data_IF_883967962464
#
_entry.id   IF_883967962464
#
_cell.length_a   1.000
_cell.length_b   1.000
_cell.length_c   1.000
_cell.angle_alpha   90.00
_cell.angle_beta   90.00
_cell.angle_gamma   90.00
#
_symmetry.space_group_name_H-M   'P 1'
#
loop_
_entity.id
_entity.type
_entity.pdbx_description
1 polymer ?
#
# COMPACT_ATOMS: atom_id res chain seq x y z
N UNK A 1 -25.91 -36.89 -2.19
CA UNK A 1 -24.72 -37.64 -2.80
C UNK A 1 -24.24 -36.56 -3.79
N UNK A 2 -23.34 -35.66 -3.52
CA UNK A 2 -21.99 -35.76 -3.68
C UNK A 2 -20.60 -34.92 -3.99
N UNK A 3 -20.20 -34.81 -2.49
CA UNK A 3 -19.42 -33.71 -2.01
C UNK A 3 -17.97 -33.54 -3.05
N UNK A 4 -18.04 -32.19 -3.62
CA UNK A 4 -16.42 -32.43 -4.58
C UNK A 4 -15.51 -31.99 -3.50
N UNK A 5 -14.60 -33.57 -3.10
CA UNK A 5 -13.20 -33.25 -2.38
C UNK A 5 -12.44 -32.40 -3.26
N UNK A 6 -11.66 -31.18 -2.56
CA UNK A 6 -10.43 -30.79 -3.03
C UNK A 6 -9.12 -31.37 -2.06
N UNK A 7 -8.73 -31.98 -3.26
CA UNK A 7 -7.00 -33.32 -2.51
C UNK A 7 -6.45 -31.84 -2.69
N UNK A 8 -5.22 -31.69 -1.80
CA UNK A 8 -3.87 -31.02 -1.36
C UNK A 8 -2.83 -32.00 -2.48
N UNK A 9 -2.13 -31.70 -3.50
CA UNK A 9 -1.16 -32.10 -3.77
C UNK A 9 0.56 -31.40 -3.59
N UNK A 10 1.09 -32.60 -2.70
CA UNK A 10 2.19 -31.86 -2.21
C UNK A 10 3.26 -31.76 -3.21
N UNK A 11 4.09 -30.92 -3.43
CA UNK A 11 4.81 -30.77 -4.44
C UNK A 11 6.04 -30.07 -3.46
N UNK A 12 7.29 -30.60 -3.18
CA UNK A 12 8.83 -30.02 -3.05
C UNK A 12 9.46 -30.38 -3.78
N UNK A 13 10.91 -29.68 -3.71
CA UNK A 13 11.39 -28.98 -4.54
C UNK A 13 13.03 -29.64 -5.17
N UNK A 14 12.94 -29.57 -6.72
CA UNK A 14 14.34 -29.92 -7.51
C UNK A 14 14.61 -29.49 -8.55
N UNK A 15 14.71 -27.71 -9.06
CA UNK A 15 15.41 -27.41 -10.14
C UNK A 15 15.62 -26.04 -10.51
N UNK A 16 17.17 -25.87 -10.44
CA UNK A 16 18.09 -24.49 -10.37
C UNK A 16 17.56 -24.25 -11.68
N UNK A 17 17.51 -22.93 -11.70
CA UNK A 17 18.30 -21.84 -12.93
C UNK A 17 18.76 -20.73 -12.67
N UNK A 18 20.23 -20.15 -12.71
CA UNK A 18 20.90 -19.39 -13.09
C UNK A 18 20.39 -17.91 -12.92
N UNK A 19 20.91 -16.84 -11.91
CA UNK A 19 20.85 -15.46 -12.49
C UNK A 19 22.10 -14.97 -11.72
N UNK A 20 23.67 -14.69 -12.64
CA UNK A 20 24.73 -14.12 -12.17
C UNK A 20 24.71 -13.00 -11.84
N UNK A 21 25.44 -12.88 -10.62
CA UNK A 21 25.49 -10.96 -10.42
C UNK A 21 27.38 -11.05 -9.98
N UNK A 22 28.07 -9.78 -10.16
CA UNK A 22 29.13 -9.84 -10.79
C UNK A 22 30.15 -10.07 -9.65
N UNK A 23 30.86 -10.66 -9.50
CA UNK A 23 32.62 -10.91 -8.49
C UNK A 23 33.14 -9.57 -8.44
N UNK A 24 33.30 -9.19 -7.22
CA UNK A 24 34.74 -8.56 -7.29
C UNK A 24 34.94 -8.60 -5.67
N UNK A 25 36.26 -9.87 -6.05
CA UNK A 25 37.45 -10.40 -4.98
C UNK A 25 37.92 -9.10 -3.90
N UNK A 26 38.04 -9.53 -2.59
CA UNK A 26 38.80 -9.81 -1.87
C UNK A 26 38.99 -10.28 -0.01
N UNK A 27 38.47 -11.33 -0.10
CA UNK A 27 39.66 -12.54 0.55
C UNK A 27 40.01 -12.21 1.87
N UNK A 28 39.21 -13.50 2.83
CA UNK A 28 39.95 -13.97 3.62
C UNK A 28 39.05 -15.30 4.24
N UNK A 29 39.63 -16.58 4.52
CA UNK A 29 39.05 -17.40 4.68
C UNK A 29 38.56 -17.84 6.31
N UNK A 30 38.11 -18.42 6.88
CA UNK A 30 37.78 -18.38 7.94
C UNK A 30 38.73 -20.03 8.58
N UNK A 31 39.23 -19.77 9.57
CA UNK A 31 40.86 -20.99 10.12
C UNK A 31 39.66 -21.29 11.26
N UNK A 32 38.94 -22.27 11.54
CA UNK A 32 38.10 -23.28 12.34
C UNK A 32 39.44 -23.04 13.93
N UNK A 33 38.59 -22.33 14.89
CA UNK A 33 39.35 -22.36 15.86
C UNK A 33 39.29 -23.31 16.99
N UNK A 34 39.59 -23.77 17.90
CA UNK A 34 39.31 -24.92 18.60
C UNK A 34 38.55 -24.65 20.05
N UNK A 35 37.71 -26.06 20.36
CA UNK A 35 36.55 -25.82 21.34
C UNK A 35 37.39 -26.09 22.51
N UNK A 36 38.53 -25.32 23.30
CA UNK A 36 39.44 -25.09 24.34
C UNK A 36 38.99 -23.78 25.36
N UNK A 37 38.59 -22.91 24.97
CA UNK A 37 38.60 -21.41 25.99
C UNK A 37 36.96 -21.56 26.34
N UNK A 38 36.72 -22.37 27.60
CA UNK A 38 35.74 -22.44 28.40
C UNK A 38 36.15 -22.77 29.71
N UNK A 39 36.48 -21.62 29.89
CA UNK A 39 37.18 -21.46 31.66
C UNK A 39 37.88 -20.29 32.17
N UNK A 40 37.03 -18.93 31.72
CA UNK A 40 37.38 -17.89 32.51
C UNK A 40 36.29 -17.60 32.85
N UNK A 41 36.05 -17.58 34.09
CA UNK A 41 34.25 -16.98 35.16
C UNK A 41 34.80 -15.49 35.37
N UNK A 42 35.54 -14.49 35.10
CA UNK A 42 35.70 -13.29 35.35
C UNK A 42 35.09 -12.10 34.69
N UNK A 43 34.51 -12.62 33.80
CA UNK A 43 33.96 -11.11 32.33
C UNK A 43 32.06 -11.27 32.08
N UNK A 44 31.90 -12.10 32.77
CA UNK A 44 30.07 -12.05 33.01
C UNK A 44 29.28 -10.54 33.40
N UNK A 45 29.77 -9.85 33.54
CA UNK A 45 29.54 -8.55 34.22
C UNK A 45 29.86 -7.44 33.13
N UNK A 46 30.31 -7.33 31.63
CA UNK A 46 30.42 -6.54 31.04
C UNK A 46 28.99 -6.43 29.76
N UNK A 47 28.08 -7.50 29.90
CA UNK A 47 27.03 -7.32 28.62
C UNK A 47 25.63 -6.87 29.44
N UNK A 48 26.44 -6.11 30.26
CA UNK A 48 24.44 -5.59 31.01
C UNK A 48 25.03 -3.63 30.72
N UNK A 49 25.86 -3.30 29.24
CA UNK A 49 25.51 -2.12 28.82
C UNK A 49 24.83 -1.89 27.92
N UNK A 50 24.17 -2.34 27.31
CA UNK A 50 23.00 -2.23 26.07
C UNK A 50 22.15 -0.89 26.40
N UNK A 51 22.75 0.32 26.37
CA UNK A 51 21.96 1.52 26.77
C UNK A 51 20.61 1.20 25.89
N UNK A 52 19.47 1.40 26.09
CA UNK A 52 18.58 1.15 24.92
C UNK A 52 18.49 2.38 23.88
N UNK A 53 18.43 1.56 22.87
CA UNK A 53 18.35 2.09 21.54
C UNK A 53 18.00 3.73 21.45
N UNK A 54 18.04 4.67 21.20
CA UNK A 54 17.83 5.94 21.23
C UNK A 54 16.47 5.71 21.42
N UNK A 55 15.55 5.99 21.52
CA UNK A 55 13.86 5.95 21.80
C UNK A 55 14.09 7.18 20.78
N UNK A 56 14.07 7.75 20.76
CA UNK A 56 13.89 8.94 19.58
C UNK A 56 14.06 8.54 18.00
N UNK A 57 14.87 7.82 17.91
CA UNK A 57 15.49 7.24 16.68
C UNK A 57 14.29 6.54 16.27
N UNK A 58 13.79 5.23 17.17
CA UNK A 58 13.01 4.59 17.23
C UNK A 58 11.64 5.08 16.87
N UNK A 59 11.27 6.16 17.73
CA UNK A 59 9.97 7.23 17.51
C UNK A 59 9.87 8.09 16.06
N UNK A 60 11.28 7.92 15.33
CA UNK A 60 11.54 8.91 14.05
C UNK A 60 11.07 7.74 13.28
N UNK A 61 11.36 6.52 13.30
CA UNK A 61 11.27 5.61 12.50
C UNK A 61 9.94 4.93 12.13
N UNK A 62 9.34 5.18 13.35
CA UNK A 62 7.82 4.74 13.66
C UNK A 62 6.74 5.74 12.83
N UNK A 63 6.98 6.67 12.60
CA UNK A 63 6.52 8.94 11.87
C UNK A 63 7.22 8.61 10.56
N UNK A 64 7.82 7.96 9.94
CA UNK A 64 8.30 7.90 8.64
C UNK A 64 8.03 7.07 7.92
N UNK A 65 7.80 5.54 8.40
CA UNK A 65 7.09 4.04 8.77
C UNK A 65 5.52 4.84 8.44
N UNK A 66 4.66 5.66 9.27
CA UNK A 66 3.35 5.87 9.11
C UNK A 66 3.27 7.28 8.06
N UNK A 67 4.06 7.71 7.59
CA UNK A 67 4.66 8.59 6.81
C UNK A 67 4.54 8.06 5.08
N UNK A 68 4.74 6.91 4.72
CA UNK A 68 5.55 6.42 3.92
C UNK A 68 4.09 5.36 3.60
N UNK A 69 3.04 5.01 4.98
CA UNK A 69 1.91 4.20 5.06
C UNK A 69 0.98 5.23 4.39
N UNK A 70 0.73 6.63 5.02
CA UNK A 70 -0.39 7.64 4.35
C UNK A 70 -0.46 7.77 3.01
N UNK A 71 1.39 7.62 2.78
CA UNK A 71 1.61 8.22 1.01
C UNK A 71 1.44 7.22 0.13
N UNK A 72 1.77 5.92 0.72
CA UNK A 72 1.39 4.38 -0.42
C UNK A 72 -0.46 4.39 -0.51
N UNK A 73 -0.78 4.59 0.72
CA UNK A 73 -2.42 4.65 0.50
C UNK A 73 -2.91 6.00 -0.15
N UNK A 74 -2.36 7.30 0.04
CA UNK A 74 -2.83 8.15 -0.88
C UNK A 74 -2.82 7.72 -2.96
N UNK A 75 -1.88 6.87 -2.66
CA UNK A 75 -1.26 7.15 -4.20
C UNK A 75 -2.08 6.21 -4.55
N UNK A 76 -2.88 5.06 -3.96
CA UNK A 76 -3.90 4.14 -4.42
C UNK A 76 -4.83 4.86 -4.89
N UNK A 77 -5.48 6.03 -4.03
CA UNK A 77 -6.44 6.28 -3.88
C UNK A 77 -6.40 7.66 -5.07
N UNK A 78 -5.43 8.05 -5.78
CA UNK A 78 -5.27 9.30 -6.55
C UNK A 78 -5.24 8.73 -8.06
N UNK A 79 -5.10 7.33 -8.06
CA UNK A 79 -4.87 6.19 -9.32
C UNK A 79 -6.32 6.27 -9.79
N UNK A 80 -7.16 5.79 -8.64
CA UNK A 80 -8.84 5.43 -8.63
C UNK A 80 -9.65 7.06 -9.29
N UNK A 81 -9.48 7.91 -8.57
CA UNK A 81 -10.06 8.99 -8.85
C UNK A 81 -10.16 9.66 -10.00
N UNK A 82 -9.59 9.46 -11.06
CA UNK A 82 -8.91 10.08 -12.27
C UNK A 82 -10.07 9.41 -13.29
N UNK A 83 -10.20 8.16 -12.90
CA UNK A 83 -11.11 7.27 -13.68
C UNK A 83 -12.72 7.39 -13.48
N UNK A 84 -12.95 7.60 -12.20
CA UNK A 84 -14.34 8.11 -11.77
C UNK A 84 -15.03 9.14 -12.40
N UNK A 85 -13.89 10.25 -12.21
CA UNK A 85 -14.35 11.63 -12.72
C UNK A 85 -14.46 11.00 -14.25
N UNK A 86 -13.94 10.29 -15.27
CA UNK A 86 -13.66 10.51 -16.40
C UNK A 86 -15.45 9.79 -16.86
N UNK A 87 -15.70 8.52 -15.90
CA UNK A 87 -16.77 7.80 -16.13
C UNK A 87 -17.90 8.64 -15.85
N UNK A 88 -18.32 9.47 -14.51
CA UNK A 88 -19.00 10.06 -13.81
C UNK A 88 -19.57 11.43 -15.64
N UNK A 89 -18.73 12.04 -15.95
CA UNK A 89 -18.13 13.28 -17.29
C UNK A 89 -19.10 12.21 -18.25
N UNK A 90 -18.71 11.04 -18.66
CA UNK A 90 -18.98 9.99 -19.79
C UNK A 90 -20.64 10.08 -19.47
N UNK A 91 -21.37 9.48 -18.59
CA UNK A 91 -22.62 8.93 -17.97
C UNK A 91 -23.81 10.34 -17.62
N UNK A 92 -22.85 11.48 -17.64
CA UNK A 92 -23.24 12.97 -17.58
C UNK A 92 -23.16 13.47 -19.06
N UNK A 93 -22.74 13.43 -20.13
CA UNK A 93 -22.90 13.27 -21.31
C UNK A 93 -23.81 12.79 -22.27
N UNK A 94 -24.06 11.94 -21.86
CA UNK A 94 -24.62 10.30 -22.67
C UNK A 94 -26.28 11.36 -22.80
N UNK A 95 -26.93 11.64 -21.37
CA UNK A 95 -28.10 12.35 -21.72
C UNK A 95 -28.07 13.35 -21.76
N UNK A 96 -27.08 14.09 -22.20
CA UNK A 96 -27.31 15.74 -22.81
C UNK A 96 -27.36 15.34 -24.00
N UNK A 97 -25.93 14.55 -24.53
CA UNK A 97 -26.26 14.11 -26.15
C UNK A 97 -27.17 13.80 -26.95
N UNK A 98 -27.59 13.07 -26.12
CA UNK A 98 -29.54 12.00 -26.18
C UNK A 98 -30.56 12.96 -26.36
N UNK A 99 -30.59 13.95 -25.63
CA UNK A 99 -31.41 15.63 -25.61
C UNK A 99 -30.91 16.27 -26.86
N UNK A 100 -29.65 16.38 -26.93
CA UNK A 100 -29.43 17.34 -27.89
C UNK A 100 -30.33 16.62 -29.28
N UNK A 101 -29.84 15.47 -29.35
CA UNK A 101 -29.89 14.70 -30.84
C UNK A 101 -31.50 14.19 -31.21
N UNK A 102 -32.49 14.15 -29.96
CA UNK A 102 -34.11 13.87 -29.72
C UNK A 102 -35.04 14.88 -29.56
N UNK A 103 -34.81 16.38 -29.18
CA UNK A 103 -35.47 17.41 -28.93
C UNK A 103 -34.93 18.63 -29.78
N UNK A 104 -33.55 18.53 -30.25
CA UNK A 104 -33.06 19.68 -30.38
C UNK A 104 -33.22 19.28 -32.41
N UNK A 105 -34.00 19.49 -32.83
CA UNK A 105 -33.92 19.29 -34.60
C UNK A 105 -33.43 21.07 -35.20
N UNK A 106 -32.10 20.79 -34.88
CA UNK A 106 -31.24 21.67 -35.16
C UNK A 106 -31.61 21.97 -36.90
N UNK A 107 -31.66 23.30 -37.88
CA UNK A 107 -31.23 23.13 -39.19
C UNK A 107 -30.55 22.89 -39.87
N UNK A 108 -29.37 22.96 -38.67
CA UNK A 108 -27.70 22.49 -39.72
C UNK A 108 -27.54 21.21 -39.68
N UNK A 109 -27.12 20.71 -40.76
CA UNK A 109 -27.39 19.12 -41.07
C UNK A 109 -26.02 18.63 -39.99
N UNK A 110 -24.74 19.46 -40.63
CA UNK A 110 -23.30 19.33 -39.74
C UNK A 110 -23.74 19.45 -38.10
N UNK A 111 -24.25 19.97 -37.39
CA UNK A 111 -24.55 19.57 -36.31
C UNK A 111 -25.22 18.68 -36.13
N UNK A 112 -26.15 17.57 -36.46
CA UNK A 112 -26.88 16.28 -36.10
C UNK A 112 -25.65 15.68 -36.41
N UNK A 113 -25.09 15.54 -37.25
CA UNK A 113 -23.82 14.42 -37.45
C UNK A 113 -22.89 13.96 -36.40
N UNK A 114 -22.57 15.44 -35.92
CA UNK A 114 -21.64 15.46 -34.76
C UNK A 114 -22.07 15.43 -33.74
N UNK A 115 -23.45 15.57 -33.74
CA UNK A 115 -24.11 15.29 -32.27
C UNK A 115 -24.18 13.07 -32.00
N UNK A 116 -24.48 12.45 -33.15
CA UNK A 116 -25.06 11.38 -33.53
C UNK A 116 -23.65 10.60 -33.23
N UNK A 117 -22.36 11.28 -34.07
CA UNK A 117 -21.16 10.71 -33.82
C UNK A 117 -20.61 10.85 -32.57
N UNK A 118 -20.68 11.89 -31.78
CA UNK A 118 -20.20 11.77 -30.41
C UNK A 118 -21.13 10.70 -29.32
N UNK A 119 -22.60 10.72 -29.98
CA UNK A 119 -23.37 9.73 -28.98
C UNK A 119 -22.92 8.19 -29.34
N UNK A 120 -21.99 8.02 -30.41
CA UNK A 120 -22.07 6.93 -30.83
C UNK A 120 -20.45 6.39 -29.91
N UNK A 121 -19.67 7.23 -30.20
CA UNK A 121 -18.25 6.93 -29.47
C UNK A 121 -18.38 7.43 -28.07
N UNK A 122 -19.50 7.89 -27.33
CA UNK A 122 -20.08 8.01 -25.94
C UNK A 122 -20.47 6.56 -25.77
N UNK A 123 -21.32 5.59 -26.39
CA UNK A 123 -21.89 4.39 -26.17
C UNK A 123 -20.89 3.36 -26.31
N UNK A 124 -19.97 3.38 -27.55
CA UNK A 124 -18.47 2.36 -27.37
C UNK A 124 -17.61 2.89 -26.40
N UNK A 125 -17.42 4.07 -25.70
CA UNK A 125 -16.75 4.23 -24.61
C UNK A 125 -17.35 3.84 -23.23
N UNK A 126 -18.03 4.23 -23.35
CA UNK A 126 -19.52 3.25 -22.42
C UNK A 126 -19.54 1.54 -21.77
N UNK A 127 -19.18 0.76 -23.28
CA UNK A 127 -19.03 -0.32 -23.13
C UNK A 127 -17.78 -1.04 -22.85
N UNK A 128 -16.50 -0.24 -23.43
CA UNK A 128 -15.57 -0.67 -22.94
C UNK A 128 -15.08 -0.51 -22.23
N UNK A 129 -14.87 0.52 -21.02
CA UNK A 129 -15.95 0.63 -20.20
C UNK A 129 -16.28 -0.59 -18.85
N UNK A 130 -17.63 -0.57 -19.23
CA UNK A 130 -17.59 -1.51 -18.71
C UNK A 130 -17.54 -3.33 -18.99
N UNK A 131 -16.81 -3.44 -20.17
CA UNK A 131 -16.07 -4.76 -20.43
C UNK A 131 -14.48 -4.62 -19.82
N UNK A 132 -13.91 -3.47 -19.36
CA UNK A 132 -12.66 -3.20 -19.46
C UNK A 132 -12.81 -3.66 -17.22
N UNK A 133 -13.75 -3.64 -16.94
CA UNK A 133 -14.19 -4.18 -15.08
C UNK A 133 -13.18 -3.19 -14.47
N UNK A 134 -12.02 -2.55 -14.82
CA UNK A 134 -11.05 -1.98 -14.05
C UNK A 134 -11.30 -1.11 -12.66
N UNK A 135 -12.52 -0.45 -12.87
CA UNK A 135 -14.03 0.45 -11.46
C UNK A 135 -13.66 -0.04 -10.57
N UNK A 136 -14.37 -1.33 -10.36
CA UNK A 136 -13.89 -2.20 -9.20
C UNK A 136 -12.85 -3.23 -8.98
N UNK A 137 -12.07 -2.67 -10.17
CA UNK A 137 -10.40 -3.64 -9.65
C UNK A 137 -10.03 -2.62 -8.95
N UNK A 138 -9.65 -1.20 -9.29
CA UNK A 138 -8.84 -0.51 -8.36
C UNK A 138 -9.48 0.18 -7.33
N UNK A 139 -10.84 0.46 -7.25
CA UNK A 139 -11.34 0.66 -5.78
C UNK A 139 -11.38 -0.53 -4.71
N UNK A 140 -11.63 -1.63 -5.05
CA UNK A 140 -11.23 -2.83 -4.48
C UNK A 140 -9.52 -2.97 -4.31
N UNK A 141 -8.88 -2.37 -4.62
CA UNK A 141 -7.09 -2.23 -4.53
C UNK A 141 -7.26 -1.48 -3.20
N UNK A 142 -7.35 -0.18 -3.28
CA UNK A 142 -7.65 0.79 -2.07
C UNK A 142 -7.87 0.36 -0.83
N UNK A 143 -9.17 -0.38 -0.95
CA UNK A 143 -9.66 -0.80 0.16
C UNK A 143 -9.43 -2.28 0.48
N UNK A 144 -8.75 -2.94 -0.09
CA UNK A 144 -7.83 -4.19 0.46
C UNK A 144 -6.12 -3.94 0.83
N UNK A 145 -6.08 -2.47 0.49
CA UNK A 145 -4.37 -2.02 0.90
C UNK A 145 -4.35 -2.05 2.23
N UNK A 146 -5.52 -1.52 3.29
CA UNK A 146 -5.52 -1.43 4.97
C UNK A 146 -5.51 -2.83 5.86
N UNK A 147 -6.64 -3.67 5.35
CA UNK A 147 -6.53 -4.62 5.76
C UNK A 147 -5.10 -5.60 5.88
N UNK A 148 -4.61 -5.42 4.81
CA UNK A 148 -3.34 -6.18 4.19
C UNK A 148 -2.29 -5.79 5.25
N UNK A 149 -1.85 -4.54 4.79
CA UNK A 149 -1.13 -3.84 5.93
C UNK A 149 -1.53 -4.19 7.59
N UNK A 150 -2.46 -4.05 7.91
CA UNK A 150 -3.19 -4.06 9.28
C UNK A 150 -2.90 -5.79 9.73
N UNK A 151 -2.95 -6.77 8.73
CA UNK A 151 -2.40 -7.85 9.05
C UNK A 151 -1.14 -8.31 9.70
N UNK A 152 0.34 -7.52 8.78
CA UNK A 152 1.69 -7.41 9.14
C UNK A 152 1.71 -6.69 10.32
N UNK A 153 1.15 -5.56 10.55
CA UNK A 153 1.07 -4.46 11.27
C UNK A 153 0.62 -5.09 13.26
N UNK A 154 -0.20 -5.88 12.70
CA UNK A 154 -0.71 -6.80 14.33
C UNK A 154 0.32 -7.55 15.12
N UNK A 155 1.79 -8.05 14.01
CA UNK A 155 2.46 -8.80 14.98
C UNK A 155 3.30 -7.74 15.61
N UNK A 156 3.26 -6.41 15.12
CA UNK A 156 3.98 -5.50 16.03
C UNK A 156 3.32 -4.69 17.66
N UNK A 157 2.09 -5.55 17.33
CA UNK A 157 1.12 -4.87 18.60
C UNK A 157 0.53 -3.48 17.67
N UNK A 158 0.42 -3.12 16.17
CA UNK A 158 0.17 -2.15 15.85
C UNK A 158 -0.81 -2.15 15.06
N UNK A 159 -1.58 -0.48 14.29
CA UNK A 159 -2.89 -1.49 13.24
C UNK A 159 -2.88 0.24 12.46
N UNK A 160 -2.92 0.38 11.25
CA UNK A 160 -3.00 1.39 10.59
C UNK A 160 -4.49 1.74 10.57
N UNK A 161 -4.71 3.26 10.83
CA UNK A 161 -6.30 3.69 10.63
C UNK A 161 -5.94 4.77 9.23
N UNK A 162 -7.06 4.53 8.22
CA UNK A 162 -7.30 5.16 6.99
C UNK A 162 -7.57 5.91 7.36
N UNK A 163 -8.53 6.35 8.28
CA UNK A 163 -9.49 7.97 8.15
C UNK A 163 -8.62 9.08 8.89
N UNK A 164 -7.69 8.39 10.01
CA UNK A 164 -6.68 9.57 10.36
C UNK A 164 -5.20 9.33 9.58
N UNK A 165 -5.32 8.38 8.89
CA UNK A 165 -3.63 8.78 8.86
C UNK A 165 -2.67 8.47 9.54
N UNK A 166 -2.81 8.06 11.03
CA UNK A 166 -2.24 7.40 11.75
C UNK A 166 -2.02 6.01 12.13
N UNK A 167 -0.92 5.78 13.10
CA UNK A 167 -0.70 4.08 13.71
C UNK A 167 -1.41 3.98 14.86
N UNK A 168 -1.85 3.49 15.03
CA UNK A 168 -2.33 3.14 16.55
C UNK A 168 -1.88 2.17 16.97
N UNK A 169 -1.79 1.83 18.37
CA UNK A 169 -1.10 0.51 19.35
C UNK A 169 -2.28 -0.06 20.01
N UNK A 170 -2.03 -1.18 19.54
CA UNK A 170 -2.93 -2.21 21.04
C UNK A 170 -2.40 -1.84 22.31
N UNK A 171 -2.88 -1.83 22.83
CA UNK A 171 -3.01 -2.34 24.73
C UNK A 171 -2.00 -3.15 25.74
N UNK A 172 -1.57 -4.10 24.42
CA UNK A 172 -0.20 -4.92 24.89
C UNK A 172 1.12 -3.64 24.97
N UNK A 173 1.17 -2.98 24.31
CA UNK A 173 2.47 -1.41 23.98
C UNK A 173 2.67 -1.15 25.30
N UNK A 174 3.66 -0.88 26.47
CA UNK A 174 3.75 0.07 27.24
C UNK A 174 3.42 1.39 26.79
N UNK A 175 2.39 1.93 28.08
CA UNK A 175 1.75 2.92 28.43
C UNK A 175 3.28 4.23 27.89
N UNK A 176 4.10 4.17 28.39
CA UNK A 176 5.69 5.14 28.82
C UNK A 176 6.04 5.42 27.49
N UNK A 177 5.93 3.93 26.57
CA UNK A 177 6.09 3.96 24.77
C UNK A 177 4.99 4.80 23.80
N UNK A 178 3.99 4.59 24.35
CA UNK A 178 2.95 5.54 24.01
C UNK A 178 2.84 6.64 23.99
N UNK A 179 3.03 7.32 25.33
CA UNK A 179 2.99 8.30 25.51
C UNK A 179 4.14 9.24 25.11
N UNK A 180 5.32 8.56 25.31
CA UNK A 180 6.63 8.85 24.14
C UNK A 180 6.46 9.37 22.68
N UNK A 181 5.86 7.88 22.31
CA UNK A 181 5.87 8.56 20.93
C UNK A 181 4.82 9.85 20.62
N UNK A 182 3.92 9.92 21.37
CA UNK A 182 2.23 10.91 20.64
C UNK A 182 3.07 12.02 21.11
N UNK A 183 3.94 12.43 22.61
CA UNK A 183 4.82 13.94 22.49
C UNK A 183 5.41 13.74 21.30
N UNK A 184 6.88 13.02 20.97
CA UNK A 184 6.90 13.13 19.40
C UNK A 184 6.55 13.32 18.27
N UNK A 185 5.64 12.87 18.02
CA UNK A 185 4.73 13.23 17.33
C UNK A 185 4.07 14.43 17.24
N UNK A 186 3.43 14.96 18.31
CA UNK A 186 3.03 16.48 18.32
C UNK A 186 3.76 17.41 17.85
N UNK A 187 5.39 17.59 18.62
CA UNK A 187 6.46 18.19 18.66
C UNK A 187 6.77 18.38 17.08
N UNK A 188 6.77 16.81 16.48
CA UNK A 188 6.91 16.69 14.82
C UNK A 188 5.60 18.05 13.98
N UNK A 189 4.70 17.35 14.59
CA UNK A 189 3.74 18.02 13.79
C UNK A 189 3.82 19.44 14.08
N UNK A 190 4.02 20.14 15.31
CA UNK A 190 4.24 21.56 15.57
C UNK A 190 5.09 22.54 14.74
N UNK A 191 6.27 21.38 14.32
CA UNK A 191 7.44 22.33 13.58
C UNK A 191 6.46 22.31 12.06
N UNK A 192 5.76 20.74 11.86
CA UNK A 192 5.95 20.85 10.27
C UNK A 192 4.58 22.15 10.31
N UNK A 193 3.93 22.78 11.13
CA UNK A 193 3.23 23.82 10.51
C UNK A 193 3.29 24.70 10.51
N UNK A 194 4.97 25.20 11.04
CA UNK A 194 5.46 26.66 11.71
C UNK A 194 6.38 26.85 9.98
N UNK A 195 6.80 25.70 8.87
CA UNK A 195 7.22 25.78 7.99
C UNK A 195 6.04 26.03 6.21
#
# INVERSE_FOLDING_TARGET
MYTRSRNYTQINPSSSSSFESPVTSTENSPKILPLSVLNDPTNFSNYSSTTPPNNHQRYKDLLIFEERLKQNLHQLQRRSYKYEAFLGLNCLLLPILTYAVCVHESKNPTFQFFSKLFLFIAIITLVMFFMKNIYAEKVRVATRFVPQCNRVLRQFNMHFNASGGEIVFYKKVPRKFQEGFERYRQMYYTKKSQR
#
